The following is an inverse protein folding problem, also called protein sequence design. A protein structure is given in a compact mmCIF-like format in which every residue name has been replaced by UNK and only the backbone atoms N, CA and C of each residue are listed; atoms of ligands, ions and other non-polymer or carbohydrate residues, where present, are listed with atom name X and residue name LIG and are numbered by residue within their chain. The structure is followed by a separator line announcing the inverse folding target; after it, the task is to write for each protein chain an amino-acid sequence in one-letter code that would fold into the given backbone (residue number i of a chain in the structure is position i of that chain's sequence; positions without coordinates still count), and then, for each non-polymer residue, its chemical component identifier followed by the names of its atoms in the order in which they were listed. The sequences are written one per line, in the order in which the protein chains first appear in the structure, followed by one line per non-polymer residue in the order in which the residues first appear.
data_IF_808185816924
#
_entry.id   IF_808185816924
#
_cell.length_a   1.000
_cell.length_b   1.000
_cell.length_c   1.000
_cell.angle_alpha   90.00
_cell.angle_beta   90.00
_cell.angle_gamma   90.00
#
_symmetry.space_group_name_H-M   'P 1'
#
loop_
_entity.id
_entity.type
_entity.pdbx_description
1 polymer ?
#
# COMPACT_ATOMS: atom_id res chain seq x y z
N UNK A 1 -10.55 -11.61 -16.35
CA UNK A 1 -12.06 -11.47 -15.75
C UNK A 1 -12.11 -9.89 -15.49
N UNK A 2 -13.59 -9.16 -15.45
CA UNK A 2 -13.97 -8.06 -15.37
C UNK A 2 -13.34 -7.08 -14.29
N UNK A 3 -12.39 -8.34 -13.32
CA UNK A 3 -11.72 -7.27 -11.92
C UNK A 3 -11.00 -6.81 -12.47
N UNK A 4 -10.41 -6.99 -13.38
CA UNK A 4 -8.65 -6.70 -13.91
C UNK A 4 -8.69 -5.28 -14.60
N UNK A 5 -9.60 -5.18 -15.11
CA UNK A 5 -9.80 -4.22 -15.65
C UNK A 5 -9.19 -2.37 -15.18
N UNK A 6 -9.52 -2.37 -13.72
CA UNK A 6 -9.16 -1.23 -13.04
C UNK A 6 -7.64 -0.82 -13.01
N UNK A 7 -6.93 -1.75 -13.27
CA UNK A 7 -5.37 -1.28 -13.69
C UNK A 7 -5.17 -0.51 -14.54
N UNK A 8 -5.97 -0.93 -15.60
CA UNK A 8 -6.05 0.11 -17.05
C UNK A 8 -6.47 1.36 -16.74
N UNK A 9 -6.99 1.93 -15.99
CA UNK A 9 -7.69 3.01 -15.50
C UNK A 9 -6.78 4.13 -14.84
N UNK A 10 -6.02 3.32 -13.90
CA UNK A 10 -5.21 3.48 -12.90
C UNK A 10 -4.09 3.91 -13.44
N UNK A 11 -3.68 2.88 -14.64
CA UNK A 11 -2.34 3.88 -15.34
C UNK A 11 -2.22 4.71 -16.39
N UNK A 12 -3.72 4.66 -17.09
CA UNK A 12 -4.33 5.67 -17.68
C UNK A 12 -4.07 7.42 -16.75
N UNK A 13 -4.59 7.02 -15.32
CA UNK A 13 -4.57 8.13 -14.62
C UNK A 13 -3.43 8.95 -13.86
N UNK A 14 -2.08 7.55 -13.88
CA UNK A 14 -0.49 7.61 -13.51
C UNK A 14 -0.03 8.64 -14.87
N UNK A 15 -0.21 8.33 -15.92
CA UNK A 15 0.26 8.99 -16.93
C UNK A 15 -0.77 10.43 -17.24
N UNK A 16 -1.44 10.96 -17.29
CA UNK A 16 -2.10 11.74 -17.37
C UNK A 16 -1.75 13.00 -15.99
N UNK A 17 -2.00 12.40 -14.78
CA UNK A 17 -2.02 13.65 -13.51
C UNK A 17 -0.02 13.26 -13.05
N UNK A 18 0.12 12.73 -13.73
CA UNK A 18 2.01 12.75 -13.37
C UNK A 18 2.27 12.51 -12.01
N UNK A 19 1.52 11.84 -11.11
CA UNK A 19 1.86 11.97 -9.61
C UNK A 19 3.23 11.82 -9.28
N UNK A 20 3.78 12.71 -8.13
CA UNK A 20 5.27 12.16 -8.07
C UNK A 20 5.19 10.95 -6.49
N UNK A 21 4.26 10.39 -6.49
CA UNK A 21 3.89 9.31 -5.62
C UNK A 21 2.71 8.51 -5.72
N UNK A 22 2.57 7.35 -6.21
CA UNK A 22 1.97 6.87 -5.83
C UNK A 22 2.11 5.65 -5.50
N UNK A 23 0.83 4.98 -4.60
CA UNK A 23 0.63 4.05 -3.56
C UNK A 23 -0.57 3.11 -4.25
N UNK A 24 0.21 1.70 -4.48
CA UNK A 24 -1.55 1.12 -4.39
C UNK A 24 -1.39 -0.14 -3.69
N UNK A 25 -2.48 -0.55 -2.89
CA UNK A 25 -2.54 -1.54 -2.26
C UNK A 25 -3.28 -2.51 -3.06
N UNK A 26 -3.03 -4.12 -2.93
CA UNK A 26 -3.65 -5.42 -3.45
C UNK A 26 -3.52 -6.53 -2.43
N UNK A 27 -3.99 -7.86 -2.68
CA UNK A 27 -4.19 -8.96 -2.30
C UNK A 27 -2.44 -9.34 -2.16
N UNK A 28 -2.07 -10.04 -1.50
CA UNK A 28 -0.81 -10.71 -1.75
C UNK A 28 -0.54 -11.45 -2.57
N UNK A 29 -1.53 -12.24 -3.08
CA UNK A 29 -1.97 -13.14 -4.49
C UNK A 29 -1.52 -12.68 -5.36
N UNK A 30 -1.49 -11.34 -5.89
CA UNK A 30 -0.82 -10.29 -7.15
C UNK A 30 0.25 -10.45 -7.31
N UNK A 31 1.29 -10.45 -6.27
CA UNK A 31 2.79 -10.98 -6.39
C UNK A 31 3.08 -11.98 -7.09
N UNK A 32 2.09 -13.55 -7.30
CA UNK A 32 2.38 -14.37 -8.10
C UNK A 32 1.55 -14.15 -9.40
N UNK A 33 0.42 -13.37 -9.26
CA UNK A 33 -0.28 -13.54 -10.82
C UNK A 33 -0.03 -12.25 -11.43
N UNK A 34 0.41 -11.44 -11.09
CA UNK A 34 0.08 -10.08 -12.11
C UNK A 34 0.91 -8.56 -11.84
N UNK A 35 2.41 -8.73 -10.62
CA UNK A 35 2.96 -7.75 -10.57
C UNK A 35 3.58 -7.56 -11.47
N UNK A 36 4.37 -8.56 -12.35
CA UNK A 36 5.43 -8.32 -13.57
C UNK A 36 4.47 -7.37 -14.58
N UNK A 37 3.41 -7.94 -14.57
CA UNK A 37 2.30 -6.63 -15.64
C UNK A 37 2.00 -5.58 -15.01
N UNK A 38 1.93 -5.29 -13.76
CA UNK A 38 2.04 -3.61 -13.26
C UNK A 38 3.34 -3.25 -13.09
N UNK A 39 3.98 -3.97 -13.03
CA UNK A 39 5.89 -3.05 -12.82
C UNK A 39 5.95 -2.75 -14.27
N UNK A 40 5.86 -3.97 -15.27
CA UNK A 40 5.99 -3.29 -16.82
C UNK A 40 4.93 -2.19 -17.38
N UNK A 41 4.44 -2.05 -16.58
CA UNK A 41 3.04 -1.08 -17.50
C UNK A 41 3.81 0.26 -16.82
N UNK A 42 4.27 0.36 -15.24
CA UNK A 42 4.81 1.15 -14.81
C UNK A 42 6.04 1.86 -15.62
N UNK A 43 7.16 0.62 -15.93
CA UNK A 43 8.08 1.29 -16.32
C UNK A 43 7.81 1.78 -17.91
N UNK A 44 7.00 1.33 -18.06
CA UNK A 44 6.69 1.57 -19.98
C UNK A 44 5.86 3.46 -19.62
N UNK A 45 5.53 3.78 -18.73
CA UNK A 45 5.09 5.04 -18.49
C UNK A 45 6.39 5.71 -17.83
N UNK A 46 7.86 5.04 -17.35
CA UNK A 46 8.73 5.93 -16.66
C UNK A 46 8.68 5.73 -15.31
N UNK A 47 7.99 5.13 -14.46
CA UNK A 47 7.80 5.19 -13.03
C UNK A 47 8.46 3.56 -12.56
N UNK A 48 9.41 4.36 -12.01
CA UNK A 48 10.43 3.30 -10.93
C UNK A 48 9.04 2.47 -9.95
N UNK A 49 9.37 1.54 -9.08
CA UNK A 49 8.29 0.96 -8.16
C UNK A 49 9.18 -0.24 -7.58
N UNK A 50 9.00 0.08 -5.96
CA UNK A 50 8.76 -1.03 -4.99
C UNK A 50 7.67 -1.26 -4.17
N UNK A 51 7.75 -2.70 -4.03
CA UNK A 51 6.76 -3.13 -3.57
C UNK A 51 7.15 -4.18 -2.27
N UNK A 52 6.30 -4.58 -1.03
CA UNK A 52 6.43 -5.20 0.27
C UNK A 52 4.76 -5.57 0.03
N UNK A 53 5.06 -7.04 0.88
CA UNK A 53 3.87 -7.93 1.50
C UNK A 53 3.99 -7.41 2.82
N UNK A 54 2.81 -6.75 3.58
CA UNK A 54 2.77 -6.28 4.36
C UNK A 54 1.48 -6.54 5.54
N UNK A 55 1.86 -7.68 6.22
CA UNK A 55 1.24 -7.84 7.50
C UNK A 55 0.55 -6.92 8.25
N UNK A 56 -1.41 -6.65 8.56
CA UNK A 56 -1.74 -6.14 9.52
C UNK A 56 -0.68 -6.38 11.00
N UNK A 57 -0.79 -7.57 10.91
CA UNK A 57 0.30 -7.98 12.36
C UNK A 57 1.66 -6.84 12.70
N UNK A 58 1.93 -6.69 11.19
CA UNK A 58 3.46 -6.18 11.68
C UNK A 58 3.23 -4.56 12.21
N UNK A 59 1.75 -4.10 11.75
CA UNK A 59 1.46 -2.80 12.43
C UNK A 59 1.08 -3.04 14.15
N UNK A 60 0.72 -4.14 14.77
CA UNK A 60 0.21 -4.76 16.20
C UNK A 60 -1.52 -5.18 15.77
N UNK A 61 -1.61 -5.18 14.59
CA UNK A 61 -3.46 -5.87 14.65
C UNK A 61 -3.33 -7.12 15.44
N UNK A 62 -4.33 -7.24 15.92
CA UNK A 62 -4.73 -8.74 16.58
C UNK A 62 -4.96 -10.02 15.24
N UNK A 63 -4.92 -9.20 14.29
CA UNK A 63 -5.46 -10.04 12.91
C UNK A 63 -4.21 -10.36 11.95
N UNK A 64 -4.24 -11.30 11.44
CA UNK A 64 -3.28 -11.55 10.06
C UNK A 64 -3.71 -11.33 8.88
N UNK A 65 -3.26 -9.99 8.02
CA UNK A 65 -4.21 -9.55 7.02
C UNK A 65 -2.73 -9.09 5.83
N UNK A 66 -2.49 -10.30 5.58
CA UNK A 66 -0.93 -9.90 4.14
C UNK A 66 -2.00 -9.27 2.90
N UNK A 67 -1.07 -8.04 2.95
CA UNK A 67 -1.47 -7.21 1.60
C UNK A 67 -0.25 -6.57 0.84
N UNK A 68 0.25 -6.91 -0.37
CA UNK A 68 0.93 -6.25 -1.58
C UNK A 68 0.74 -4.34 -1.68
N UNK A 69 1.84 -4.18 -1.15
CA UNK A 69 1.95 -2.81 -0.96
C UNK A 69 2.97 -2.09 -2.46
N UNK A 70 2.24 -1.46 -3.38
CA UNK A 70 3.62 -1.31 -4.43
C UNK A 70 3.11 0.59 -4.07
N UNK A 71 4.59 1.02 -3.99
CA UNK A 71 5.02 2.51 -3.91
C UNK A 71 6.00 3.35 -5.23
N UNK A 72 5.71 3.69 -6.30
CA UNK A 72 5.81 3.50 -7.41
C UNK A 72 6.01 5.67 -7.66
N UNK A 73 7.20 6.12 -8.70
CA UNK A 73 7.67 7.30 -8.60
C UNK A 73 8.83 7.01 -9.82
N UNK A 74 8.24 8.78 -10.28
CA UNK A 74 8.68 8.66 -11.78
C UNK A 74 10.15 8.40 -12.10
N UNK A 75 10.76 7.88 -12.66
CA UNK A 75 12.28 7.13 -12.79
C UNK A 75 13.22 8.42 -12.90
N UNK A 76 14.09 8.10 -12.27
CA UNK A 76 15.49 9.67 -12.41
C UNK A 76 15.49 9.74 -14.19
N UNK A 77 16.20 8.75 -14.99
CA UNK A 77 16.31 8.22 -16.40
C UNK A 77 15.90 9.21 -17.17
N UNK A 78 13.78 9.50 -16.96
CA UNK A 78 12.96 10.27 -17.63
C UNK A 78 12.93 11.27 -17.60
N UNK A 79 13.66 12.27 -16.33
CA UNK A 79 13.20 13.80 -16.21
C UNK A 79 14.99 14.47 -16.87
N UNK A 80 14.76 14.25 -18.15
CA UNK A 80 16.32 15.32 -18.60
C UNK A 80 15.49 16.83 -18.79
N UNK A 81 15.70 17.35 -17.20
CA UNK A 81 15.41 18.84 -17.16
C UNK A 81 15.45 18.90 -15.42
N UNK A 82 14.77 18.11 -14.72
CA UNK A 82 14.64 18.64 -13.11
C UNK A 82 15.36 17.56 -12.11
N UNK A 83 16.94 17.37 -12.15
CA UNK A 83 17.45 17.17 -11.06
C UNK A 83 17.83 17.50 -9.75
N UNK A 84 16.29 17.39 -9.32
CA UNK A 84 16.30 17.27 -7.55
C UNK A 84 16.70 15.76 -7.73
N UNK A 85 17.92 15.34 -6.92
CA UNK A 85 18.06 14.33 -6.49
C UNK A 85 17.29 13.89 -5.54
N UNK A 86 16.42 13.07 -6.34
CA UNK A 86 15.35 12.41 -5.18
C UNK A 86 15.89 11.31 -4.78
N UNK A 87 16.53 11.22 -3.08
CA UNK A 87 17.40 9.86 -3.03
C UNK A 87 16.54 8.75 -3.10
N UNK A 88 16.91 7.88 -3.94
CA UNK A 88 16.56 6.74 -4.02
C UNK A 88 16.04 6.12 -2.67
N UNK A 89 14.59 5.80 -2.80
CA UNK A 89 14.44 5.46 -1.14
C UNK A 89 14.37 3.76 -1.15
N UNK A 90 15.83 3.76 -0.48
CA UNK A 90 16.37 2.78 -0.66
C UNK A 90 16.00 1.77 0.28
N UNK A 91 14.99 2.12 1.03
CA UNK A 91 14.31 1.13 2.00
C UNK A 91 12.90 1.68 2.78
N UNK A 92 11.88 1.99 1.92
CA UNK A 92 10.85 2.46 2.39
C UNK A 92 9.97 1.19 3.64
N UNK A 93 10.22 -0.23 3.03
CA UNK A 93 9.83 -1.16 4.03
C UNK A 93 10.83 -2.28 5.26
N UNK A 94 11.64 -2.17 5.63
CA UNK A 94 12.68 -3.16 6.28
C UNK A 94 11.53 -3.43 7.42
N UNK A 95 11.69 -4.60 7.90
CA UNK A 95 11.25 -5.37 9.14
C UNK A 95 11.65 -4.70 10.41
N UNK A 96 12.71 -4.18 10.54
CA UNK A 96 13.38 -3.06 11.17
C UNK A 96 12.48 -1.56 11.38
N UNK A 97 12.45 -1.43 10.35
CA UNK A 97 11.52 -0.20 10.46
C UNK A 97 10.13 -0.11 10.66
N UNK A 98 9.45 -1.18 10.52
CA UNK A 98 8.11 -1.69 11.22
C UNK A 98 8.30 -2.04 12.04
N UNK A 99 8.87 -2.82 13.19
CA UNK A 99 9.46 -2.75 14.32
C UNK A 99 9.65 -1.27 14.99
N UNK A 100 9.84 -0.62 14.75
CA UNK A 100 9.86 0.93 15.37
C UNK A 100 9.09 1.48 15.66
N UNK A 101 7.84 1.48 14.39
CA UNK A 101 6.17 1.79 14.24
C UNK A 101 6.00 1.15 15.38
N UNK A 102 6.00 -0.09 15.62
CA UNK A 102 5.35 -0.91 16.61
C UNK A 102 5.59 -0.04 18.59
N UNK A 103 6.66 0.62 18.61
CA UNK A 103 7.54 0.72 19.63
C UNK A 103 6.87 2.07 20.08
N UNK A 104 7.10 3.29 19.15
CA UNK A 104 6.33 4.39 19.36
C UNK A 104 4.94 4.52 19.37
N UNK A 105 3.62 3.46 18.87
CA UNK A 105 2.49 3.76 19.35
C UNK A 105 2.74 3.34 20.60
N UNK A 106 2.85 3.66 21.82
CA UNK A 106 2.27 3.21 23.08
C UNK A 106 1.11 2.67 22.87
N UNK A 107 1.38 0.98 23.75
CA UNK A 107 -0.15 0.80 24.09
C UNK A 107 -1.00 0.52 23.17
N UNK A 108 -0.44 -1.04 22.76
CA UNK A 108 -2.26 -1.36 21.76
C UNK A 108 -3.26 -0.83 21.56
N UNK A 109 -3.62 0.25 20.43
CA UNK A 109 -4.84 0.83 20.66
C UNK A 109 -5.63 -0.25 19.68
N UNK A 110 -5.50 -1.00 19.65
CA UNK A 110 -6.63 -2.64 19.06
C UNK A 110 -7.24 -3.22 20.06
N UNK A 111 -8.74 -2.51 20.35
CA UNK A 111 -9.70 -3.06 21.42
C UNK A 111 -9.79 -4.38 20.27
N UNK A 112 -10.46 -5.30 21.37
CA UNK A 112 -10.42 -6.64 21.29
C UNK A 112 -11.45 -6.78 20.26
N UNK A 113 -11.48 -6.85 19.32
CA UNK A 113 -12.55 -7.24 18.19
C UNK A 113 -13.92 -7.64 18.65
N UNK A 114 -14.85 -6.68 19.61
CA UNK A 114 -16.03 -7.37 19.78
C UNK A 114 -16.81 -9.14 18.65
N UNK A 115 -16.86 -9.90 19.29
CA UNK A 115 -17.63 -11.36 18.51
C UNK A 115 -18.87 -10.87 17.78
N UNK A 116 -18.78 -9.91 17.47
CA UNK A 116 -20.23 -9.22 16.75
C UNK A 116 -20.18 -9.83 15.28
N UNK A 117 -19.62 -10.75 14.73
CA UNK A 117 -19.71 -11.22 13.69
C UNK A 117 -20.59 -12.45 13.72
N UNK A 118 -20.77 -13.28 14.98
CA UNK A 118 -21.94 -14.40 15.18
C UNK A 118 -23.46 -14.01 15.46
N UNK A 119 -23.62 -13.16 15.81
CA UNK A 119 -24.53 -12.79 16.65
C UNK A 119 -25.86 -12.18 16.64
N UNK A 120 -25.91 -11.82 15.16
CA UNK A 120 -27.22 -11.10 14.74
C UNK A 120 -27.57 -11.52 13.44
N UNK A 121 -28.68 -12.56 13.58
CA UNK A 121 -29.39 -13.05 12.60
C UNK A 121 -29.92 -11.77 11.68
N UNK A 122 -30.74 -11.43 10.49
CA UNK A 122 -31.35 -10.01 10.23
C UNK A 122 -30.63 -8.81 10.20
N UNK A 123 -29.43 -8.50 9.78
CA UNK A 123 -28.89 -7.70 9.92
C UNK A 123 -28.82 -7.54 8.01
N UNK A 124 -29.84 -6.75 7.50
CA UNK A 124 -29.59 -6.26 6.25
C UNK A 124 -28.54 -6.32 5.25
N UNK A 125 -28.51 -7.07 4.10
CA UNK A 125 -27.02 -6.96 3.27
C UNK A 125 -26.00 -7.25 4.13
N UNK A 126 -25.70 -8.14 5.12
CA UNK A 126 -24.75 -8.57 5.78
C UNK A 126 -23.50 -8.92 4.86
N UNK A 127 -23.80 -9.73 4.09
CA UNK A 127 -22.65 -10.02 3.20
C UNK A 127 -21.88 -9.14 2.26
N UNK A 128 -22.55 -7.91 2.14
CA UNK A 128 -22.35 -6.90 1.41
C UNK A 128 -21.40 -5.87 2.10
N UNK A 129 -21.48 -5.74 3.50
CA UNK A 129 -21.04 -5.14 4.35
C UNK A 129 -19.81 -6.20 5.03
N UNK A 130 -19.79 -7.22 5.10
CA UNK A 130 -18.18 -7.65 5.76
C UNK A 130 -17.55 -7.76 4.19
N UNK A 131 -17.91 -7.99 3.38
CA UNK A 131 -16.97 -8.00 2.11
C UNK A 131 -16.51 -6.58 2.14
N UNK A 132 -16.86 -5.77 2.26
CA UNK A 132 -16.69 -3.98 2.63
C UNK A 132 -15.45 -3.71 3.38
N UNK A 133 -15.92 -4.06 4.67
CA UNK A 133 -15.00 -4.18 6.03
C UNK A 133 -13.87 -5.49 5.67
N UNK A 134 -13.94 -6.57 4.93
CA UNK A 134 -13.02 -7.35 4.66
C UNK A 134 -12.19 -6.46 3.26
N UNK A 135 -12.12 -5.63 2.83
CA UNK A 135 -11.74 -4.33 1.77
C UNK A 135 -10.95 -3.64 2.38
N UNK A 136 -11.51 -3.29 3.32
CA UNK A 136 -10.63 -2.34 4.24
C UNK A 136 -9.71 -2.34 4.45
N UNK A 137 -8.77 -0.80 4.12
CA UNK A 137 -7.31 -0.61 4.90
C UNK A 137 -6.69 -0.75 6.20
N UNK A 138 -6.01 -1.36 6.27
CA UNK A 138 -5.50 -0.93 8.24
C UNK A 138 -4.42 0.41 7.98
N UNK A 139 -5.43 1.27 8.47
CA UNK A 139 -4.83 2.76 8.52
C UNK A 139 -3.03 2.61 9.03
N UNK A 140 -2.59 1.98 10.07
CA UNK A 140 -1.29 2.59 10.21
C UNK A 140 -0.13 2.20 9.21
N UNK A 141 -0.78 1.00 7.92
CA UNK A 141 0.14 0.82 7.06
C UNK A 141 0.56 1.93 6.34
N UNK A 142 -0.41 2.64 5.45
CA UNK A 142 -0.42 3.73 4.96
C UNK A 142 0.12 4.98 5.41
N UNK A 143 -0.19 5.08 6.60
CA UNK A 143 0.39 6.16 7.27
C UNK A 143 1.81 5.76 7.31
N UNK A 144 2.13 5.05 7.61
CA UNK A 144 3.78 4.34 7.64
C UNK A 144 4.31 4.78 6.44
N UNK A 145 3.95 4.31 5.32
CA UNK A 145 4.77 4.58 3.74
C UNK A 145 4.31 6.35 3.86
N UNK A 146 3.53 6.89 4.08
CA UNK A 146 3.24 8.20 3.84
C UNK A 146 4.66 9.01 4.66
N UNK A 147 5.15 8.34 6.34
CA UNK A 147 5.91 9.24 6.71
C UNK A 147 7.20 8.98 6.55
N UNK A 148 7.44 7.55 5.46
CA UNK A 148 8.85 6.98 5.00
C UNK A 148 8.90 8.04 3.72
N UNK A 149 8.04 8.57 3.16
CA UNK A 149 8.01 9.01 1.85
C UNK A 149 8.65 10.64 2.40
N UNK A 150 7.82 11.14 3.29
CA UNK A 150 8.17 12.89 3.71
C UNK A 150 9.34 12.68 4.55
N UNK A 151 10.10 11.85 5.27
CA UNK A 151 11.16 12.10 5.85
C UNK A 151 12.16 12.06 4.32
N UNK A 152 12.09 11.25 3.60
CA UNK A 152 13.13 11.50 2.52
C UNK A 152 13.07 12.45 1.76
N UNK A 153 12.00 13.62 1.66
CA UNK A 153 12.06 14.85 1.88
C UNK A 153 12.76 15.87 2.58
N UNK A 154 13.03 15.56 4.28
CA UNK A 154 13.44 16.44 4.93
C UNK A 154 15.29 16.30 4.94
N UNK A 155 15.38 14.91 4.47
CA UNK A 155 17.13 15.01 3.98
C UNK A 155 17.64 15.97 3.18
N UNK A 156 17.00 16.76 2.13
CA UNK A 156 17.44 17.89 1.45
C UNK A 156 17.25 19.01 2.28
#
# INVERSE_FOLDING_TARGET
GKRSGLWGEFHRLIWECNPRWFIMENVAMLRRRGLGQVLRSLAEIRYDAEWHCISARAVGAPHQRDRLWIVAYPSEQGLQGHRQKLGRPSQICTQESLAMCRSSSGKAQWEVEPKVGRLVDGIPNRPHRLRQLGNAVVPQIPEYIGQCIRDQYKGD
#
